data_IF_498868229021
#
_entry.id   IF_498868229021
#
_cell.length_a   1.000
_cell.length_b   1.000
_cell.length_c   1.000
_cell.angle_alpha   90.00
_cell.angle_beta   90.00
_cell.angle_gamma   90.00
#
_symmetry.space_group_name_H-M   'P 1'
#
loop_
_entity.id
_entity.type
_entity.pdbx_description
1 polymer ?
#
# COMPACT_ATOMS: atom_id res chain seq x y z
N UNK A 1 11.66 0.14 -7.28
CA UNK A 1 13.34 -1.26 -6.97
C UNK A 1 13.07 -1.88 -5.77
N UNK A 2 13.18 -3.09 -6.19
CA UNK A 2 13.01 -4.05 -4.91
C UNK A 2 14.11 -3.88 -4.37
N UNK A 3 13.90 -3.91 -2.64
CA UNK A 3 14.85 -4.28 -1.83
C UNK A 3 15.74 -5.54 -1.68
N UNK A 4 17.04 -5.20 -1.99
CA UNK A 4 17.67 -6.25 -1.51
C UNK A 4 17.70 -7.00 0.16
N UNK A 5 17.31 -5.96 0.95
CA UNK A 5 17.60 -5.81 2.60
C UNK A 5 16.55 -4.90 3.16
N UNK A 6 15.76 -5.68 4.31
CA UNK A 6 15.46 -4.41 5.08
C UNK A 6 16.41 -4.57 6.44
N UNK A 7 15.77 -3.64 7.50
CA UNK A 7 16.68 -3.78 8.94
C UNK A 7 15.93 -2.77 9.31
N UNK A 8 15.49 -3.17 10.81
CA UNK A 8 15.00 -2.49 11.70
C UNK A 8 16.37 -1.28 12.64
N UNK A 9 16.19 -0.54 12.92
CA UNK A 9 16.68 0.74 13.53
C UNK A 9 16.31 0.90 14.83
N UNK A 10 16.82 0.38 16.20
CA UNK A 10 16.50 0.15 17.48
C UNK A 10 16.31 2.25 18.01
N UNK A 11 15.07 2.64 18.44
CA UNK A 11 14.89 3.50 18.66
C UNK A 11 15.25 3.72 20.29
N UNK A 12 14.37 2.95 21.10
CA UNK A 12 15.20 2.67 22.51
C UNK A 12 15.96 1.17 22.81
N UNK A 13 16.41 0.88 23.42
CA UNK A 13 16.83 -0.21 23.90
C UNK A 13 16.17 -1.39 23.96
N UNK A 14 16.04 -2.30 23.00
CA UNK A 14 15.29 -3.62 22.55
C UNK A 14 15.89 -4.68 22.10
N UNK A 15 15.51 -6.09 22.69
CA UNK A 15 16.09 -7.00 22.23
C UNK A 15 16.18 -7.74 20.93
N UNK A 16 16.77 -8.44 20.30
CA UNK A 16 16.21 -9.18 18.56
C UNK A 16 14.98 -9.80 18.60
N UNK A 17 14.56 -10.46 19.81
CA UNK A 17 13.22 -11.18 20.09
C UNK A 17 12.37 -10.29 20.22
N UNK A 18 12.09 -9.06 20.39
CA UNK A 18 11.07 -7.97 20.65
C UNK A 18 11.36 -7.63 19.04
N UNK A 19 12.11 -7.69 18.56
CA UNK A 19 12.10 -7.04 16.88
C UNK A 19 11.65 -8.09 16.03
N UNK A 20 11.79 -9.16 16.60
CA UNK A 20 11.26 -10.65 15.93
C UNK A 20 9.63 -10.75 15.76
N UNK A 21 8.93 -10.31 17.27
CA UNK A 21 7.79 -10.31 17.44
C UNK A 21 7.20 -9.44 16.47
N UNK A 22 8.09 -7.77 16.68
CA UNK A 22 7.23 -7.25 15.62
C UNK A 22 7.11 -7.17 14.14
N UNK A 23 8.27 -8.20 13.29
CA UNK A 23 7.77 -8.72 12.19
C UNK A 23 6.95 -9.90 12.09
N UNK A 24 6.71 -11.03 13.26
CA UNK A 24 6.45 -12.00 13.70
C UNK A 24 7.36 -12.85 12.32
N UNK A 25 8.69 -12.67 12.76
CA UNK A 25 9.86 -13.80 12.34
C UNK A 25 9.75 -14.71 13.62
N UNK A 26 9.72 -15.93 12.57
CA UNK A 26 10.44 -16.83 14.10
C UNK A 26 11.81 -16.73 14.16
N UNK A 27 12.20 -17.20 15.83
CA UNK A 27 13.75 -16.53 16.06
C UNK A 27 14.86 -17.42 15.29
N UNK A 28 14.44 -18.43 15.28
CA UNK A 28 15.32 -18.78 14.10
C UNK A 28 15.85 -18.79 13.12
N UNK A 29 14.79 -17.50 12.08
CA UNK A 29 14.79 -16.70 11.18
C UNK A 29 15.73 -15.24 11.37
N UNK A 30 15.47 -14.90 12.68
CA UNK A 30 15.88 -13.62 12.50
C UNK A 30 17.35 -13.83 13.22
N UNK A 31 17.67 -15.05 13.85
CA UNK A 31 18.94 -15.02 14.05
C UNK A 31 19.99 -15.35 12.99
N UNK A 32 19.13 -15.97 11.87
CA UNK A 32 19.83 -16.10 11.03
C UNK A 32 20.51 -15.20 9.98
N UNK A 33 19.60 -14.05 10.25
CA UNK A 33 19.53 -12.75 9.69
C UNK A 33 20.70 -11.78 10.36
N UNK A 34 20.93 -11.80 11.65
CA UNK A 34 21.89 -11.52 12.32
C UNK A 34 22.68 -12.20 13.30
N UNK A 35 23.97 -12.97 12.39
CA UNK A 35 24.34 -14.03 13.43
C UNK A 35 25.61 -12.92 14.42
N UNK A 36 25.77 -13.91 15.66
CA UNK A 36 26.85 -13.18 16.99
C UNK A 36 25.78 -12.25 17.53
N UNK A 37 24.74 -11.48 17.05
CA UNK A 37 23.76 -10.87 18.01
C UNK A 37 22.76 -12.07 19.56
N UNK A 38 23.16 -12.02 20.18
CA UNK A 38 22.17 -12.04 21.47
C UNK A 38 20.79 -12.25 21.16
N UNK A 39 19.85 -13.20 21.11
CA UNK A 39 18.47 -12.82 20.77
C UNK A 39 17.64 -12.29 21.85
N UNK A 40 18.08 -12.64 23.02
CA UNK A 40 17.17 -11.62 24.44
C UNK A 40 17.85 -10.58 24.67
N UNK A 41 19.51 -10.22 24.44
CA UNK A 41 20.29 -9.25 25.01
C UNK A 41 19.28 -8.17 24.85
N UNK A 42 19.25 -7.15 25.21
CA UNK A 42 18.96 -5.97 25.07
C UNK A 42 20.04 -4.59 23.94
N UNK A 43 19.90 -4.26 23.11
CA UNK A 43 20.86 -3.94 22.07
C UNK A 43 20.57 -2.71 22.30
N UNK A 44 21.61 -1.85 22.29
CA UNK A 44 21.23 -0.15 22.73
C UNK A 44 20.56 0.81 21.25
N UNK A 45 20.19 1.79 21.20
CA UNK A 45 19.68 2.98 19.99
C UNK A 45 20.70 3.17 19.18
N UNK A 46 20.18 3.22 18.10
CA UNK A 46 21.30 3.35 16.61
C UNK A 46 21.36 1.52 16.14
N UNK A 47 20.91 0.48 16.78
CA UNK A 47 21.70 -0.47 16.48
C UNK A 47 20.69 -1.38 15.27
N UNK A 48 21.25 -1.95 14.24
CA UNK A 48 20.58 -1.99 13.32
C UNK A 48 20.70 -3.41 12.92
N UNK A 49 19.20 -4.10 13.11
CA UNK A 49 19.09 -5.80 13.11
C UNK A 49 18.21 -5.67 11.85
N UNK A 50 18.71 -6.72 10.68
CA UNK A 50 18.26 -7.44 9.51
C UNK A 50 17.40 -8.16 9.67
N UNK A 51 15.90 -8.08 8.86
CA UNK A 51 14.84 -8.24 9.27
C UNK A 51 14.23 -9.08 8.24
N UNK A 52 14.78 -8.67 6.69
CA UNK A 52 14.78 -9.36 5.61
C UNK A 52 15.96 -9.32 4.96
N UNK A 53 16.20 -10.18 3.92
CA UNK A 53 17.07 -10.26 3.24
C UNK A 53 16.36 -11.05 1.46
N UNK A 54 16.90 -10.48 0.55
CA UNK A 54 16.36 -11.27 -0.78
C UNK A 54 17.03 -12.77 -0.50
N UNK A 55 16.17 -13.88 -0.71
CA UNK A 55 16.82 -15.18 -0.49
C UNK A 55 17.81 -15.52 -1.58
N UNK A 56 18.37 -14.53 -2.99
CA UNK A 56 18.96 -15.19 -3.63
C UNK A 56 18.16 -14.41 -4.93
N UNK A 57 18.58 -15.13 -6.80
CA UNK A 57 18.17 -14.17 -7.99
C UNK A 57 17.14 -15.25 -8.37
N UNK A 58 17.24 -16.38 -8.42
CA UNK A 58 16.26 -17.60 -7.91
C UNK A 58 14.62 -17.36 -6.91
N UNK A 59 14.83 -16.58 -6.41
CA UNK A 59 13.44 -16.50 -5.22
C UNK A 59 12.22 -16.19 -6.13
N UNK A 60 11.04 -16.62 -6.12
CA UNK A 60 10.12 -16.85 -6.44
C UNK A 60 9.34 -15.89 -5.84
N UNK A 61 8.64 -14.55 -6.42
CA UNK A 61 7.47 -13.88 -5.84
C UNK A 61 6.41 -13.91 -6.11
N UNK A 62 5.14 -14.46 -5.28
CA UNK A 62 3.94 -14.74 -6.09
C UNK A 62 3.00 -14.85 -5.20
N UNK A 63 1.59 -14.55 -6.44
CA UNK A 63 0.28 -13.90 -5.71
C UNK A 63 -0.25 -15.44 -5.50
N UNK A 64 -1.02 -16.12 -4.72
CA UNK A 64 -1.75 -17.14 -4.65
C UNK A 64 -3.17 -16.98 -4.44
N UNK A 65 -4.14 -17.54 -5.36
CA UNK A 65 -5.75 -16.87 -5.22
C UNK A 65 -6.00 -16.09 -4.93
N UNK A 66 -6.86 -15.44 -4.34
CA UNK A 66 -7.84 -14.08 -4.52
C UNK A 66 -7.45 -13.53 -3.51
N UNK A 67 -7.61 -12.13 -3.52
CA UNK A 67 -6.93 -10.93 -2.73
C UNK A 67 -7.67 -10.93 -1.45
N UNK A 68 -8.77 -11.42 -1.31
CA UNK A 68 -9.61 -12.02 -0.05
C UNK A 68 -9.59 -13.69 0.74
N UNK A 69 -8.74 -14.55 -0.27
CA UNK A 69 -8.97 -15.46 -0.45
C UNK A 69 -7.72 -16.23 -0.93
N UNK A 70 -6.46 -15.98 -0.08
CA UNK A 70 -5.17 -16.42 -0.91
C UNK A 70 -3.60 -16.23 -0.09
N UNK A 71 -2.78 -16.29 -0.63
CA UNK A 71 -1.04 -16.06 0.36
C UNK A 71 -0.62 -15.80 -0.64
N UNK A 72 0.77 -15.67 -0.08
CA UNK A 72 2.11 -14.92 -1.03
C UNK A 72 3.20 -15.54 0.00
N UNK A 73 3.46 -16.07 -1.51
CA UNK A 73 4.86 -16.95 -1.40
C UNK A 73 6.22 -15.71 -1.91
N UNK A 74 6.78 -15.90 -1.21
CA UNK A 74 8.31 -14.95 -1.64
C UNK A 74 7.95 -13.25 -1.02
N UNK A 75 7.41 -12.80 -0.38
CA UNK A 75 7.01 -11.80 0.04
C UNK A 75 8.20 -10.79 0.55
N UNK A 76 7.89 -9.65 -0.29
CA UNK A 76 8.74 -8.32 -0.24
C UNK A 76 8.48 -7.38 0.65
N UNK A 77 9.50 -7.11 1.46
CA UNK A 77 8.66 -5.86 2.83
C UNK A 77 8.72 -4.39 1.47
N UNK A 78 7.58 -3.89 1.44
CA UNK A 78 7.81 -1.94 1.62
C UNK A 78 8.79 -1.44 2.50
N UNK A 79 9.78 -0.54 2.04
CA UNK A 79 10.36 0.69 2.82
C UNK A 79 10.07 1.90 2.77
N UNK A 80 10.08 2.54 3.74
CA UNK A 80 10.07 4.30 3.30
C UNK A 80 11.06 4.64 2.52
N UNK A 81 10.57 5.58 1.89
CA UNK A 81 11.38 6.28 0.77
C UNK A 81 11.14 7.62 -0.02
N UNK A 82 11.30 8.25 -1.11
CA UNK A 82 10.72 9.33 -1.72
C UNK A 82 9.18 9.18 -1.76
N UNK A 83 8.54 10.18 -1.52
CA UNK A 83 6.85 10.39 -1.90
C UNK A 83 6.13 9.38 -0.81
N UNK A 84 6.91 8.89 0.21
CA UNK A 84 5.89 7.82 0.79
C UNK A 84 6.32 7.67 2.71
N UNK A 85 5.51 7.54 3.57
CA UNK A 85 5.78 7.21 4.91
C UNK A 85 5.04 6.07 5.47
N UNK A 86 5.93 5.06 5.81
CA UNK A 86 4.86 3.68 6.35
C UNK A 86 4.58 4.02 7.47
N UNK A 87 3.22 3.49 7.67
CA UNK A 87 2.46 3.59 8.85
C UNK A 87 1.33 2.61 9.26
N UNK A 88 1.85 1.23 9.01
CA UNK A 88 1.36 -0.12 8.96
C UNK A 88 2.32 -0.22 10.01
N UNK A 89 1.71 -1.26 10.74
CA UNK A 89 2.60 -2.61 11.48
C UNK A 89 3.59 -3.33 10.95
N UNK A 90 4.58 -3.58 11.06
CA UNK A 90 6.10 -4.05 10.03
C UNK A 90 5.51 -5.52 9.60
N UNK A 91 4.92 -6.42 10.21
CA UNK A 91 4.64 -7.24 9.62
C UNK A 91 3.34 -7.62 8.63
N UNK A 92 2.90 -6.43 8.68
CA UNK A 92 1.70 -5.69 7.28
C UNK A 92 2.45 -4.69 5.99
N UNK A 93 3.53 -4.86 6.15
CA UNK A 93 4.30 -3.93 4.88
C UNK A 93 4.89 -5.24 3.58
N UNK A 94 4.56 -6.54 3.70
CA UNK A 94 4.43 -7.21 2.42
C UNK A 94 3.62 -7.42 1.16
N UNK A 95 4.22 -7.61 0.26
CA UNK A 95 3.80 -7.93 -1.07
C UNK A 95 4.18 -8.50 -1.98
N UNK A 96 4.07 -9.08 -3.38
CA UNK A 96 4.77 -9.61 -4.25
C UNK A 96 6.25 -8.22 -4.62
N UNK A 97 6.99 -9.07 -5.32
CA UNK A 97 8.33 -8.41 -5.81
C UNK A 97 7.49 -7.37 -6.54
N UNK A 98 6.64 -7.73 -7.31
CA UNK A 98 6.48 -7.03 -8.85
C UNK A 98 4.98 -5.45 -7.72
N UNK A 99 4.49 -5.73 -6.96
CA UNK A 99 3.57 -4.71 -6.86
C UNK A 99 4.43 -4.23 -5.94
N UNK A 100 5.54 -4.42 -4.94
CA UNK A 100 6.53 -3.21 -4.28
C UNK A 100 6.99 -2.56 -5.56
N UNK A 101 8.15 -3.51 -6.50
CA UNK A 101 7.87 -2.33 -7.22
C UNK A 101 8.25 -1.05 -8.31
N UNK A 102 6.45 -1.31 -8.19
CA UNK A 102 5.33 -0.74 -9.22
C UNK A 102 5.33 0.46 -8.08
N UNK A 103 4.59 -0.04 -7.04
CA UNK A 103 4.39 0.88 -5.87
C UNK A 103 5.43 2.11 -5.49
N UNK A 104 6.66 1.42 -5.68
CA UNK A 104 7.53 2.10 -5.53
C UNK A 104 7.59 3.30 -6.64
N UNK A 105 8.07 2.86 -7.84
CA UNK A 105 7.58 3.68 -8.73
C UNK A 105 6.76 4.75 -8.58
N UNK A 106 5.36 4.32 -8.71
CA UNK A 106 4.28 5.51 -8.63
C UNK A 106 4.81 6.08 -7.18
N UNK A 107 5.28 6.32 -6.17
CA UNK A 107 5.30 6.78 -5.15
C UNK A 107 6.92 7.43 -5.28
N UNK A 108 7.47 7.36 -5.84
CA UNK A 108 8.48 7.65 -6.02
C UNK A 108 7.97 9.25 -7.65
N UNK A 109 7.42 8.87 -8.06
CA UNK A 109 6.87 9.84 -9.42
C UNK A 109 6.02 10.81 -8.70
N UNK A 110 5.25 10.24 -7.96
CA UNK A 110 4.88 11.10 -6.76
C UNK A 110 5.48 12.24 -6.36
N UNK A 111 6.31 12.00 -5.01
CA UNK A 111 7.16 12.47 -4.65
C UNK A 111 8.28 13.65 -5.52
N UNK A 112 8.38 13.37 -7.23
CA UNK A 112 9.10 13.88 -7.93
C UNK A 112 7.92 14.95 -8.25
N UNK A 113 6.58 14.76 -8.58
CA UNK A 113 6.04 15.63 -8.70
C UNK A 113 5.04 16.89 -7.71
N UNK A 114 5.03 16.03 -6.95
CA UNK A 114 4.68 17.20 -5.74
C UNK A 114 6.17 17.46 -4.43
N UNK A 115 7.09 17.79 -4.51
CA UNK A 115 8.40 17.64 -3.60
C UNK A 115 7.87 18.67 -2.64
N UNK A 116 7.15 19.26 -2.95
CA UNK A 116 6.52 20.35 -1.03
C UNK A 116 5.46 19.92 -0.44
N UNK A 117 4.46 18.74 -1.26
CA UNK A 117 3.56 18.04 -0.17
C UNK A 117 4.46 17.14 0.75
N UNK A 118 3.50 16.05 2.00
CA UNK A 118 3.98 15.80 2.25
C UNK A 118 3.47 14.21 1.85
N UNK A 119 4.74 13.33 2.30
CA UNK A 119 5.02 11.99 1.62
C UNK A 119 3.79 10.98 2.03
N UNK A 120 3.19 10.73 0.95
CA UNK A 120 1.86 9.87 1.19
C UNK A 120 2.31 8.36 2.50
N UNK A 121 1.47 8.50 3.03
CA UNK A 121 0.92 7.62 4.31
C UNK A 121 0.83 6.41 3.22
N UNK A 122 1.48 5.13 3.83
CA UNK A 122 1.19 3.37 3.20
C UNK A 122 0.59 2.64 4.63
N UNK A 123 -1.09 2.51 4.54
CA UNK A 123 -1.30 1.41 5.42
C UNK A 123 -0.89 -0.14 5.10
N UNK A 124 -2.08 -0.75 5.72
CA UNK A 124 -1.88 -1.88 4.84
C UNK A 124 -1.40 -2.53 3.59
N UNK A 125 -0.70 -3.69 3.56
CA UNK A 125 -0.05 -4.31 2.36
C UNK A 125 -0.16 -6.27 3.11
N UNK A 126 0.10 -6.93 2.87
CA UNK A 126 0.18 -8.23 2.84
C UNK A 126 0.60 -8.51 4.08
N UNK A 127 0.61 -9.41 5.15
CA UNK A 127 1.90 -10.40 5.71
C UNK A 127 2.65 -10.87 4.96
N UNK A 128 3.85 -11.17 5.79
CA UNK A 128 5.09 -11.95 4.80
C UNK A 128 4.53 -13.15 4.36
N UNK A 129 3.45 -14.28 4.28
CA UNK A 129 3.16 -14.97 4.04
C UNK A 129 1.80 -15.02 3.34
N UNK A 130 1.19 -13.45 3.41
CA UNK A 130 -0.21 -13.88 3.00
C UNK A 130 -1.14 -14.30 4.14
N UNK A 131 -2.42 -14.58 3.65
CA UNK A 131 -3.57 -15.05 4.51
C UNK A 131 -4.58 -13.84 5.01
N UNK A 132 -5.13 -14.21 6.23
CA UNK A 132 -6.11 -13.42 6.79
C UNK A 132 -5.80 -12.46 7.25
N UNK A 133 -5.88 -11.13 6.78
CA UNK A 133 -5.48 -9.92 7.88
C UNK A 133 -6.49 -9.19 8.46
N UNK A 134 -6.91 -9.86 9.50
CA UNK A 134 -8.17 -8.75 10.38
C UNK A 134 -7.45 -7.15 10.50
N UNK A 135 -8.72 -6.38 10.52
CA UNK A 135 -9.99 -6.55 10.29
C UNK A 135 -10.44 -6.67 8.55
N UNK A 136 -9.36 -6.59 7.67
CA UNK A 136 -9.47 -6.47 6.35
C UNK A 136 -10.03 -7.61 5.67
N UNK A 137 -10.97 -7.80 4.72
CA UNK A 137 -11.61 -8.77 3.78
C UNK A 137 -10.77 -9.42 2.45
N UNK A 138 -9.55 -8.27 2.75
CA UNK A 138 -8.88 -8.42 1.31
C UNK A 138 -7.13 -8.39 1.76
N UNK A 139 -6.17 -7.27 1.23
CA UNK A 139 -4.86 -8.25 1.60
C UNK A 139 -4.28 -9.03 1.72
N UNK A 140 -4.78 -10.58 1.22
CA UNK A 140 -4.15 -11.72 1.60
C UNK A 140 -3.44 -12.31 0.74
N UNK A 141 -2.75 -11.42 -0.50
CA UNK A 141 -2.06 -12.53 -1.57
C UNK A 141 -1.14 -11.31 -2.24
N UNK A 142 -0.91 -10.37 -1.17
CA UNK A 142 0.14 -9.31 -1.79
C UNK A 142 0.11 -8.00 -2.65
N UNK A 143 -1.33 -7.89 -2.84
CA UNK A 143 -1.79 -7.08 -4.35
C UNK A 143 -2.13 -5.83 -4.22
N UNK A 144 -2.76 -6.13 -2.57
CA UNK A 144 -3.56 -4.86 -2.22
C UNK A 144 -2.53 -3.69 -1.30
N UNK A 145 -2.89 -2.19 -1.43
CA UNK A 145 -2.15 -1.42 -0.14
C UNK A 145 -3.43 -0.77 -0.37
N UNK A 146 -3.21 0.05 1.57
CA UNK A 146 -4.00 1.01 1.50
C UNK A 146 -3.39 2.58 1.60
N UNK A 147 -3.76 3.53 0.54
CA UNK A 147 -3.44 4.57 0.67
C UNK A 147 -3.74 6.02 1.42
N UNK A 148 -2.73 6.57 1.96
CA UNK A 148 -3.64 8.03 2.36
C UNK A 148 -4.56 8.79 1.08
N UNK A 149 -5.32 9.86 1.91
CA UNK A 149 -5.60 10.43 0.31
C UNK A 149 -4.79 11.95 0.77
N UNK A 150 -4.25 12.45 -0.58
CA UNK A 150 -3.73 13.40 -0.15
C UNK A 150 -4.78 14.76 -0.06
N UNK A 151 -3.92 15.14 1.31
CA UNK A 151 -4.96 15.86 2.40
C UNK A 151 -4.30 17.65 2.01
N UNK A 152 -5.06 18.39 2.03
CA UNK A 152 -4.78 20.14 2.30
C UNK A 152 -3.81 20.21 3.64
N UNK A 153 -3.21 20.88 3.48
CA UNK A 153 -2.46 21.41 5.25
C UNK A 153 -3.58 22.26 6.01
N UNK A 154 -3.66 21.98 7.02
CA UNK A 154 -4.44 22.88 7.77
C UNK A 154 -4.01 23.54 8.92
N UNK A 155 -3.68 24.13 9.32
CA UNK A 155 -2.44 24.98 10.67
C UNK A 155 -2.66 24.10 11.68
N UNK A 156 -2.10 23.68 12.58
CA UNK A 156 -2.73 23.01 13.73
C UNK A 156 -2.43 21.46 14.02
N UNK A 157 -3.29 20.87 12.77
CA UNK A 157 -3.21 19.57 12.07
C UNK A 157 -2.21 18.65 11.84
N UNK A 158 -1.94 17.60 13.10
CA UNK A 158 -0.90 16.92 12.62
C UNK A 158 -1.01 15.75 11.13
N UNK A 159 -0.35 15.54 10.57
CA UNK A 159 -0.76 15.03 9.33
C UNK A 159 -0.21 13.08 9.34
N UNK A 160 -1.66 12.92 9.58
CA UNK A 160 -1.92 11.39 10.21
C UNK A 160 -3.48 11.21 9.05
N UNK A 161 -3.70 9.67 9.13
CA UNK A 161 -4.83 9.41 8.82
C UNK A 161 -6.29 9.94 9.23
N UNK A 162 -6.73 10.01 8.41
CA UNK A 162 -8.03 10.80 8.69
C UNK A 162 -9.31 10.59 7.98
N UNK A 163 -10.33 10.60 8.37
CA UNK A 163 -12.04 11.16 7.50
C UNK A 163 -11.33 12.26 6.61
N UNK A 164 -11.72 11.76 5.04
CA UNK A 164 -11.76 13.41 3.90
C UNK A 164 -13.11 13.51 3.89
N UNK A 165 -13.40 15.00 3.54
CA UNK A 165 -14.39 15.90 3.90
C UNK A 165 -13.78 16.89 2.38
N UNK A 166 -14.74 18.02 2.21
CA UNK A 166 -14.82 18.93 1.00
C UNK A 166 -13.56 20.28 1.78
N UNK A 167 -13.51 20.01 2.94
CA UNK A 167 -12.24 20.97 3.58
C UNK A 167 -10.92 20.12 3.49
N UNK A 168 -10.67 18.83 3.97
CA UNK A 168 -9.22 18.25 4.04
C UNK A 168 -8.77 18.19 2.91
N UNK A 169 -9.66 17.24 1.75
CA UNK A 169 -9.22 16.65 0.52
C UNK A 169 -8.72 17.24 -0.40
N UNK A 170 -8.09 16.93 -0.83
CA UNK A 170 -7.05 17.81 -2.19
C UNK A 170 -7.79 17.11 -3.31
N UNK A 171 -8.80 17.52 -3.77
CA UNK A 171 -8.94 16.64 -4.52
C UNK A 171 -8.24 17.10 -6.25
N UNK A 172 -7.27 17.94 -6.40
CA UNK A 172 -6.79 18.05 -7.13
C UNK A 172 -5.83 16.76 -7.86
N UNK A 173 -5.24 16.94 -6.42
CA UNK A 173 -3.75 15.82 -6.38
C UNK A 173 -4.38 14.46 -6.13
N UNK A 174 -5.38 14.31 -5.49
CA UNK A 174 -6.37 12.59 -5.74
C UNK A 174 -6.19 12.33 -7.01
N UNK A 175 -6.61 13.06 -7.68
CA UNK A 175 -6.87 12.99 -9.44
C UNK A 175 -5.46 12.47 -9.75
N UNK A 176 -4.14 13.41 -9.44
CA UNK A 176 -3.12 13.12 -9.88
C UNK A 176 -2.03 11.46 -9.30
N UNK A 177 -3.16 11.29 -8.00
CA UNK A 177 -2.65 9.57 -7.30
C UNK A 177 -3.25 8.89 -8.41
N UNK A 178 -4.22 8.61 -8.63
CA UNK A 178 -5.14 8.21 -9.78
C UNK A 178 -4.78 7.97 -10.92
N UNK A 179 -4.54 8.72 -11.10
CA UNK A 179 -3.70 9.16 -12.62
C UNK A 179 -2.51 8.21 -12.68
N UNK A 180 -1.57 8.55 -12.04
CA UNK A 180 -0.28 8.36 -11.89
C UNK A 180 -0.15 6.19 -11.44
N UNK A 181 -1.12 6.07 -10.56
CA UNK A 181 -1.95 4.45 -10.16
C UNK A 181 -2.09 3.68 -11.85
N UNK A 182 -3.23 4.34 -12.60
CA UNK A 182 -3.68 4.16 -13.67
C UNK A 182 -2.31 3.91 -14.71
N UNK A 183 -1.60 5.02 -15.06
CA UNK A 183 -0.45 5.09 -15.81
C UNK A 183 0.51 3.88 -15.62
N UNK A 184 0.45 3.20 -14.41
CA UNK A 184 1.72 2.02 -14.46
C UNK A 184 1.06 1.07 -15.03
N UNK A 185 0.01 1.18 -15.31
CA UNK A 185 -0.48 0.05 -16.33
C UNK A 185 -0.92 -1.48 -15.34
N UNK A 186 -0.56 -1.22 -14.17
CA UNK A 186 -0.53 -2.33 -13.21
C UNK A 186 -1.94 -2.44 -12.27
N UNK A 187 -2.90 -1.47 -12.31
CA UNK A 187 -3.83 -0.76 -11.31
C UNK A 187 -4.91 -2.19 -11.55
N UNK A 188 -4.81 -2.94 -11.14
CA UNK A 188 -6.76 -3.61 -11.18
C UNK A 188 -7.73 -2.65 -10.35
N UNK A 189 -7.93 -2.19 -9.34
CA UNK A 189 -9.49 -1.40 -9.27
C UNK A 189 -8.44 -0.45 -7.74
N UNK A 190 -9.48 0.67 -7.55
CA UNK A 190 -9.29 1.68 -6.88
C UNK A 190 -10.68 1.67 -6.03
N UNK A 191 -10.64 1.02 -4.70
CA UNK A 191 -11.60 1.45 -3.99
C UNK A 191 -11.61 2.83 -3.22
N UNK A 192 -12.95 3.43 -3.23
CA UNK A 192 -12.99 4.84 -2.71
C UNK A 192 -14.32 4.52 -2.35
N UNK A 193 -14.62 5.44 -1.19
CA UNK A 193 -15.98 5.94 -0.78
C UNK A 193 -16.63 6.35 -1.77
N UNK A 194 -18.40 6.60 -1.59
CA UNK A 194 -19.11 7.41 -3.00
C UNK A 194 -18.54 8.48 -2.48
N UNK A 195 -18.89 9.63 -1.14
CA UNK A 195 -18.46 10.32 -0.40
C UNK A 195 -17.21 11.28 -1.06
N UNK A 196 -16.50 10.16 -1.24
CA UNK A 196 -14.98 10.47 -1.84
C UNK A 196 -15.17 11.18 -2.93
N UNK A 197 -15.92 9.85 -4.10
CA UNK A 197 -15.99 10.03 -5.30
C UNK A 197 -16.73 11.25 -6.12
N UNK A 198 -17.90 11.77 -5.03
CA UNK A 198 -18.21 13.06 -5.17
C UNK A 198 -17.85 13.71 -5.00
N UNK A 199 -16.67 14.64 -4.09
CA UNK A 199 -15.90 15.11 -4.24
C UNK A 199 -14.97 15.48 -5.34
N UNK A 200 -14.28 14.23 -5.66
CA UNK A 200 -13.73 13.87 -6.77
C UNK A 200 -14.35 14.44 -8.44
N UNK A 201 -15.52 14.26 -8.67
CA UNK A 201 -16.58 14.11 -9.77
C UNK A 201 -16.79 15.70 -10.03
N UNK A 202 -17.06 16.49 -8.58
CA UNK A 202 -17.95 17.40 -8.55
C UNK A 202 -16.52 18.58 -8.80
N UNK A 203 -15.06 18.29 -8.31
CA UNK A 203 -13.91 18.80 -9.15
C UNK A 203 -13.64 18.65 -10.21
N UNK A 204 -13.83 17.49 -10.96
CA UNK A 204 -13.20 17.55 -12.01
C UNK A 204 -14.24 18.45 -13.06
N UNK A 205 -15.64 18.31 -12.79
CA UNK A 205 -16.55 18.71 -13.01
C UNK A 205 -16.02 20.77 -13.55
N UNK A 206 -16.17 20.87 -12.04
CA UNK A 206 -15.82 22.22 -11.61
C UNK A 206 -14.30 22.86 -12.69
N UNK A 207 -13.73 22.43 -12.96
CA UNK A 207 -12.54 22.78 -13.17
C UNK A 207 -11.73 22.36 -14.71
N UNK A 208 -12.69 21.42 -15.15
CA UNK A 208 -12.51 20.61 -16.12
C UNK A 208 -11.16 19.63 -16.86
N UNK A 209 -10.67 19.27 -15.16
CA UNK A 209 -9.49 18.43 -14.95
C UNK A 209 -9.51 17.27 -15.74
N UNK A 210 -10.94 16.52 -15.48
CA UNK A 210 -10.89 15.28 -16.37
C UNK A 210 -12.33 15.50 -17.27
N UNK A 211 -12.47 15.38 -18.53
CA UNK A 211 -13.88 15.28 -19.96
C UNK A 211 -14.56 14.69 -19.23
N UNK A 212 -15.84 15.22 -19.25
CA UNK A 212 -17.35 14.98 -18.59
C UNK A 212 -17.14 13.37 -19.53
N UNK A 213 -17.36 13.43 -20.42
CA UNK A 213 -16.98 11.80 -21.36
C UNK A 213 -16.78 10.69 -20.55
N UNK A 214 -15.49 11.42 -20.15
CA UNK A 214 -14.43 10.18 -19.56
C UNK A 214 -14.64 9.55 -18.39
N UNK A 215 -15.44 10.29 -17.37
CA UNK A 215 -15.79 10.74 -15.91
C UNK A 215 -16.32 9.07 -15.52
N UNK A 216 -17.39 8.85 -16.03
CA UNK A 216 -17.81 7.23 -16.33
C UNK A 216 -16.84 6.24 -16.46
N UNK A 217 -15.53 6.16 -16.88
CA UNK A 217 -14.69 5.09 -16.91
C UNK A 217 -14.35 5.45 -15.74
N UNK A 218 -13.72 6.16 -14.95
CA UNK A 218 -13.05 6.70 -13.91
C UNK A 218 -13.96 6.13 -12.69
N UNK A 219 -15.14 7.04 -12.50
CA UNK A 219 -15.83 6.89 -10.96
C UNK A 219 -16.98 6.01 -10.96
N UNK A 220 -17.69 5.55 -10.06
CA UNK A 220 -18.96 4.75 -10.41
C UNK A 220 -19.91 6.28 -10.42
N UNK A 221 -19.36 6.95 -9.32
CA UNK A 221 -20.05 8.19 -8.99
C UNK A 221 -20.57 9.13 -10.18
N UNK A 222 -21.92 9.15 -10.26
CA UNK A 222 -22.90 9.39 -9.71
C UNK A 222 -24.19 8.42 -9.61
N UNK A 223 -23.59 7.32 -10.62
CA UNK A 223 -24.46 6.14 -10.60
C UNK A 223 -24.38 4.98 -9.77
N UNK A 224 -25.39 3.99 -9.69
CA UNK A 224 -25.24 3.34 -8.45
C UNK A 224 -24.18 2.64 -7.95
N UNK A 225 -23.37 1.94 -7.28
CA UNK A 225 -22.59 1.03 -7.24
C UNK A 225 -22.38 -0.35 -7.85
N UNK A 226 -21.77 -0.76 -8.15
CA UNK A 226 -22.08 -2.14 -9.04
C UNK A 226 -22.80 -2.08 -10.40
N UNK A 227 -22.90 -0.88 -10.85
CA UNK A 227 -23.91 -1.15 -12.09
C UNK A 227 -22.94 -1.35 -13.53
N UNK A 228 -21.57 -0.17 -13.21
CA UNK A 228 -20.79 -0.74 -14.46
C UNK A 228 -19.25 -1.25 -13.96
N UNK A 229 -18.89 -1.18 -14.85
CA UNK A 229 -17.04 -1.28 -14.56
C UNK A 229 -16.10 -0.25 -14.37
N UNK A 230 -15.58 0.19 -13.57
CA UNK A 230 -14.93 1.52 -13.62
C UNK A 230 -13.20 1.16 -12.61
N UNK A 231 -13.01 1.75 -13.02
CA UNK A 231 -11.58 2.00 -12.30
C UNK A 231 -11.58 2.09 -11.07
N UNK A 232 -12.61 3.44 -10.82
CA UNK A 232 -12.94 4.02 -9.05
C UNK A 232 -13.72 2.91 -8.71
N UNK A 233 -13.82 2.58 -7.71
CA UNK A 233 -15.04 1.64 -6.76
C UNK A 233 -15.55 2.05 -5.89
N UNK A 234 -16.88 1.87 -5.58
CA UNK A 234 -17.51 2.12 -4.21
C UNK A 234 -17.92 0.95 -3.28
N UNK A 235 -16.81 1.28 -2.30
CA UNK A 235 -16.41 0.33 -1.26
C UNK A 235 -17.01 1.67 0.25
N UNK A 236 -17.94 0.57 0.98
CA UNK A 236 -18.03 2.01 2.39
C UNK A 236 -16.38 1.53 2.88
N UNK A 237 -16.54 2.73 4.25
CA UNK A 237 -15.50 3.04 4.95
C UNK A 237 -13.98 3.33 4.55
N UNK A 238 -14.38 3.68 2.94
CA UNK A 238 -13.02 3.61 2.46
C UNK A 238 -12.80 5.65 2.45
N UNK A 239 -13.36 5.99 3.82
CA UNK A 239 -13.47 7.70 3.50
C UNK A 239 -12.02 8.62 3.92
N UNK A 240 -11.47 7.50 4.58
CA UNK A 240 -10.10 7.61 5.35
C UNK A 240 -8.73 7.19 4.58
N UNK A 241 -8.87 6.40 3.43
CA UNK A 241 -8.03 6.10 2.41
C UNK A 241 -8.71 5.38 1.21
N UNK A 242 -7.28 5.34 0.08
CA UNK A 242 -7.48 4.76 -1.22
C UNK A 242 -7.03 3.06 -0.78
N UNK A 243 -8.12 2.48 -1.48
CA UNK A 243 -7.40 1.15 -1.56
C UNK A 243 -7.07 0.71 -2.67
N UNK A 244 -5.89 0.33 -3.16
CA UNK A 244 -5.88 0.11 -4.82
C UNK A 244 -4.87 -1.17 -4.52
N UNK A 245 -5.59 -2.26 -5.29
CA UNK A 245 -5.30 -3.36 -5.73
C UNK A 245 -4.70 -3.33 -7.04
N UNK A 246 -3.36 -4.55 -6.64
CA UNK A 246 -2.38 -4.58 -8.59
C UNK A 246 -3.01 -5.89 -9.04
N UNK A 247 -3.30 -5.42 -10.65
CA UNK A 247 -3.06 -6.88 -11.49
C UNK A 247 -2.80 -8.34 -11.12
N UNK A 248 -3.03 -9.65 -11.48
CA UNK A 248 -2.29 -10.77 -11.52
C UNK A 248 -1.31 -10.72 -12.49
N UNK A 249 0.10 -10.69 -12.43
CA UNK A 249 1.24 -11.00 -13.27
C UNK A 249 1.07 -12.11 -14.17
N UNK A 250 1.42 -12.06 -15.50
CA UNK A 250 1.59 -13.44 -16.34
C UNK A 250 2.30 -14.16 -15.95
N UNK A 251 3.03 -14.36 -14.69
CA UNK A 251 4.06 -15.19 -14.69
C UNK A 251 3.26 -16.30 -12.92
N UNK A 252 2.57 -15.37 -12.63
CA UNK A 252 1.63 -15.53 -11.27
C UNK A 252 0.22 -16.59 -11.99
N UNK A 253 0.69 -17.81 -12.24
CA UNK A 253 -0.42 -18.92 -12.52
C UNK A 253 -1.50 -19.16 -11.57
N UNK A 254 -1.36 -18.69 -10.32
CA UNK A 254 -2.23 -19.43 -9.34
C UNK A 254 -3.35 -18.18 -8.94
N UNK A 255 -2.64 -17.13 -9.49
CA UNK A 255 -3.20 -15.77 -8.94
C UNK A 255 -4.80 -15.44 -9.42
N UNK A 256 -5.65 -14.87 -9.17
CA UNK A 256 -6.65 -15.06 -8.91
C UNK A 256 -7.40 -13.54 -8.99
N UNK A 257 -7.91 -12.87 -9.84
CA UNK A 257 -8.87 -11.95 -10.10
C UNK A 257 -10.13 -12.13 -10.63
N UNK A 258 -11.27 -11.70 -9.38
CA UNK A 258 -12.63 -12.09 -9.72
C UNK A 258 -13.27 -10.46 -10.68
N UNK A 259 -13.62 -11.55 -11.57
CA UNK A 259 -14.58 -10.43 -12.81
C UNK A 259 -15.83 -10.27 -11.77
N UNK A 260 -16.18 -8.65 -11.79
CA UNK A 260 -17.07 -8.46 -11.00
C UNK A 260 -18.93 -9.44 -11.90
N UNK A 261 -19.28 -9.88 -10.86
CA UNK A 261 -20.35 -10.33 -11.58
C UNK A 261 -21.55 -9.23 -12.00
#
# INVERSE_FOLDING_TARGET
>A
HEPDKSTYVIKRGCSMKMVANIYKLDHHEIQALNPGVDLEREQPPGTKLVVWRRPGDDFVSESIGYAGDGKLEGGVPMLDGPGRILRMEPWKSFATAHTVAVLDAVLREWGRRYPEDRPMLVGNMSQRTGGRLKPHSTHQSGRDVDLSYPQKVIDGEEYNWREMNERNLDADKTWGLLELLVESGELEVALVDSAIQKLLYDHAVKTGRVPRGELGFWLEYPRRPGTVETIVRHHAGHVDHLHARFKCQPSERRCKSRERE
#
